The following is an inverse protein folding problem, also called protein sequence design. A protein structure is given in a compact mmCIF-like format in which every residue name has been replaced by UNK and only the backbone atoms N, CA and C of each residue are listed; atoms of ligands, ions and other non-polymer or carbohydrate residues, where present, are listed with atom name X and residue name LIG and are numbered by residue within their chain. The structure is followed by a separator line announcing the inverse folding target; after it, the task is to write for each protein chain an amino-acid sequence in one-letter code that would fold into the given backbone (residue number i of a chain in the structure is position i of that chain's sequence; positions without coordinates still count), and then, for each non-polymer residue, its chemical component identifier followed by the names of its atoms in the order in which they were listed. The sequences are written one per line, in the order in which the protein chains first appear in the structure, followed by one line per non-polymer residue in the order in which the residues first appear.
data_IF_475641936023
#
_entry.id   IF_475641936023
#
_cell.length_a   1.000
_cell.length_b   1.000
_cell.length_c   1.000
_cell.angle_alpha   90.00
_cell.angle_beta   90.00
_cell.angle_gamma   90.00
#
_symmetry.space_group_name_H-M   'P 1'
#
loop_
_entity.id
_entity.type
_entity.pdbx_description
1 polymer ?
#
# COMPACT_ATOMS: atom_id res chain seq x y z
N UNK A 1 5.05 1.58 15.79
CA UNK A 1 4.32 1.98 15.05
C UNK A 1 4.39 1.06 13.32
N UNK A 2 2.92 0.56 13.09
CA UNK A 2 3.03 -0.10 12.22
C UNK A 2 2.28 0.56 10.80
N UNK A 3 3.25 0.73 9.43
CA UNK A 3 2.36 1.61 8.59
C UNK A 3 2.40 0.78 7.48
N UNK A 4 0.40 1.24 6.67
CA UNK A 4 0.06 0.81 5.65
C UNK A 4 1.15 1.78 4.40
N UNK A 5 2.28 1.07 4.06
CA UNK A 5 2.75 1.54 2.80
C UNK A 5 2.05 0.99 1.56
N UNK A 6 2.50 0.98 0.16
CA UNK A 6 2.12 0.27 -0.37
C UNK A 6 3.01 -0.05 -1.73
N UNK A 7 2.67 -1.21 -2.35
CA UNK A 7 4.09 -1.33 -3.77
C UNK A 7 3.74 -0.16 -4.37
N UNK A 8 2.45 0.63 -4.85
CA UNK A 8 3.23 1.90 -5.73
C UNK A 8 4.02 2.46 -5.22
N UNK A 9 5.13 2.10 -4.04
CA UNK A 9 6.12 2.84 -3.97
C UNK A 9 7.62 2.59 -5.00
N UNK A 10 7.59 1.24 -5.49
CA UNK A 10 8.12 0.79 -6.29
C UNK A 10 8.61 1.42 -8.08
N UNK A 11 6.76 2.40 -8.07
CA UNK A 11 6.88 2.75 -8.99
C UNK A 11 6.77 1.88 -10.46
N UNK A 12 7.23 1.93 -11.92
CA UNK A 12 7.02 1.35 -12.44
C UNK A 12 8.61 -0.10 -12.40
N UNK A 13 8.54 -0.91 -11.93
CA UNK A 13 9.06 -2.15 -11.43
C UNK A 13 9.64 -2.81 -13.01
N UNK A 14 11.41 -2.81 -13.34
CA UNK A 14 11.80 -3.35 -14.69
C UNK A 14 11.39 -4.92 -14.07
N UNK A 15 11.67 -5.47 -13.10
CA UNK A 15 11.10 -7.07 -12.84
C UNK A 15 9.89 -7.59 -11.75
N UNK A 16 9.70 -8.37 -12.03
CA UNK A 16 8.30 -9.08 -10.65
C UNK A 16 9.28 -10.32 -10.63
N UNK A 17 8.78 -10.87 -9.32
CA UNK A 17 8.47 -10.42 -8.10
C UNK A 17 9.29 -9.15 -7.61
N UNK A 18 8.73 -8.15 -7.16
CA UNK A 18 9.00 -7.05 -6.88
C UNK A 18 9.82 -7.11 -5.32
N UNK A 19 11.20 -7.26 -5.07
CA UNK A 19 11.74 -6.93 -3.60
C UNK A 19 11.87 -5.81 -3.10
N UNK A 20 12.02 -6.01 -1.43
CA UNK A 20 11.96 -4.75 -0.85
C UNK A 20 13.30 -4.07 -1.03
N UNK A 21 14.34 -4.24 -1.41
CA UNK A 21 15.58 -3.56 -2.03
C UNK A 21 15.43 -2.85 -3.72
N UNK A 22 14.46 -3.08 -4.05
CA UNK A 22 14.23 -1.94 -5.50
C UNK A 22 14.08 -0.88 -5.13
N UNK A 23 14.55 -0.03 -5.65
CA UNK A 23 14.17 1.36 -6.00
C UNK A 23 12.78 1.62 -5.78
N UNK A 24 13.10 3.15 -5.53
CA UNK A 24 11.25 3.38 -4.89
C UNK A 24 11.21 4.58 -5.83
N UNK A 25 10.27 4.81 -6.25
CA UNK A 25 9.68 6.16 -6.91
C UNK A 25 8.39 6.19 -7.02
N UNK A 26 7.82 7.49 -7.61
CA UNK A 26 5.87 7.55 -7.04
C UNK A 26 6.08 7.97 -8.48
N UNK A 27 4.95 7.22 -9.21
CA UNK A 27 4.14 7.64 -10.41
C UNK A 27 3.42 8.29 -10.25
N UNK A 28 2.32 8.63 -8.72
CA UNK A 28 0.86 9.42 -8.72
C UNK A 28 1.62 10.16 -7.25
N UNK A 29 0.25 11.18 -7.12
CA UNK A 29 0.32 11.69 -6.17
C UNK A 29 0.34 11.06 -4.58
N UNK A 30 -0.50 9.87 -4.97
CA UNK A 30 -0.87 8.98 -3.95
C UNK A 30 0.52 7.79 -3.30
N UNK A 31 0.98 7.49 -4.33
CA UNK A 31 2.69 6.55 -4.05
C UNK A 31 3.26 7.59 -3.38
N UNK A 32 3.58 9.05 -3.69
CA UNK A 32 4.15 10.07 -3.52
C UNK A 32 4.17 10.33 -2.03
N UNK A 33 3.12 10.00 -1.49
CA UNK A 33 2.71 10.56 0.07
C UNK A 33 2.98 9.25 0.92
N UNK A 34 3.23 7.99 0.48
CA UNK A 34 4.13 6.99 1.06
C UNK A 34 5.39 6.68 0.84
N UNK A 35 5.86 7.33 -0.17
CA UNK A 35 7.43 7.62 -0.15
C UNK A 35 7.49 8.54 1.18
N UNK A 36 6.98 9.92 1.10
CA UNK A 36 7.13 10.57 1.67
C UNK A 36 7.52 10.16 3.62
N UNK A 37 6.48 9.18 3.66
CA UNK A 37 5.96 8.72 5.54
C UNK A 37 7.34 7.65 5.35
N UNK A 38 7.49 7.02 4.33
CA UNK A 38 8.68 6.06 4.40
C UNK A 38 10.35 6.52 4.77
N UNK A 39 10.06 7.91 4.23
CA UNK A 39 11.23 8.84 4.38
C UNK A 39 11.29 9.67 5.36
N UNK A 40 10.33 9.73 6.46
CA UNK A 40 9.96 10.85 7.52
C UNK A 40 10.48 9.48 8.78
N UNK A 41 10.09 7.96 8.40
CA UNK A 41 10.36 7.08 9.65
C UNK A 41 11.78 6.57 9.77
N UNK A 42 12.38 7.34 8.41
CA UNK A 42 14.15 7.35 8.59
C UNK A 42 15.11 8.05 9.26
N UNK A 43 14.26 9.34 9.16
CA UNK A 43 14.57 10.62 10.08
C UNK A 43 13.90 10.20 11.53
N UNK A 44 13.09 10.18 11.44
CA UNK A 44 12.63 9.65 13.45
C UNK A 44 13.15 8.54 13.25
N UNK A 45 14.02 7.42 13.17
CA UNK A 45 14.34 6.63 13.66
C UNK A 45 16.17 7.21 13.72
N UNK A 46 16.56 7.87 12.97
CA UNK A 46 18.06 8.94 13.17
C UNK A 46 17.97 9.35 14.37
N UNK A 47 16.63 10.09 14.18
CA UNK A 47 16.62 10.95 15.97
C UNK A 47 16.59 10.74 16.66
N UNK A 48 16.18 9.02 16.94
CA UNK A 48 15.51 8.25 18.04
C UNK A 48 15.54 6.82 18.17
N UNK A 49 16.58 6.16 18.14
CA UNK A 49 16.37 4.40 17.82
C UNK A 49 15.55 3.48 18.81
N UNK A 50 15.26 4.04 19.77
CA UNK A 50 13.86 3.79 20.50
C UNK A 50 12.91 3.27 19.61
N UNK A 51 12.40 4.45 18.75
CA UNK A 51 11.61 3.89 17.96
C UNK A 51 11.69 2.37 16.77
N UNK A 52 10.85 1.67 17.14
CA UNK A 52 10.22 0.48 16.72
C UNK A 52 9.26 0.85 15.40
N UNK A 53 9.35 0.68 14.05
CA UNK A 53 8.39 1.23 13.37
C UNK A 53 8.39 -0.25 12.09
N UNK A 54 7.27 -0.79 11.65
CA UNK A 54 7.60 -1.75 10.62
C UNK A 54 6.57 -0.84 9.60
N UNK A 55 7.40 -0.74 7.98
CA UNK A 55 6.68 -0.98 6.78
C UNK A 55 5.90 -1.67 5.67
N UNK A 56 4.79 -1.68 5.93
CA UNK A 56 4.10 -3.01 5.42
C UNK A 56 3.64 -2.99 3.90
N UNK A 57 4.35 -2.76 2.64
CA UNK A 57 3.83 -2.04 1.71
C UNK A 57 2.74 -3.35 0.72
N UNK A 58 1.36 -2.91 0.99
CA UNK A 58 0.39 -4.07 0.44
C UNK A 58 0.90 -3.47 -1.23
N UNK A 59 0.46 -4.73 -2.24
CA UNK A 59 -0.07 -4.90 -3.20
C UNK A 59 -1.59 -4.68 -3.55
N UNK A 60 -2.22 -5.76 -4.00
CA UNK A 60 -3.55 -5.71 -3.99
C UNK A 60 -4.53 -6.24 -3.03
N UNK A 61 -4.85 -5.83 -1.95
CA UNK A 61 -5.97 -6.45 -1.12
C UNK A 61 -7.49 -6.80 -1.76
N UNK A 62 -7.63 -7.98 -1.60
CA UNK A 62 -8.96 -8.29 -2.14
C UNK A 62 -9.88 -9.64 -1.46
N UNK A 63 -11.26 -9.57 -1.80
CA UNK A 63 -11.83 -10.68 -1.06
C UNK A 63 -12.53 -9.84 0.29
N UNK A 64 -13.28 -10.86 0.91
CA UNK A 64 -14.01 -10.38 1.59
C UNK A 64 -13.44 -11.93 3.44
N UNK A 65 -14.00 -11.38 4.40
CA UNK A 65 -14.12 -12.22 5.65
C UNK A 65 -15.15 -13.96 4.89
N UNK A 66 -14.74 -14.99 5.09
CA UNK A 66 -15.71 -15.93 5.19
C UNK A 66 -16.72 -16.10 5.61
N UNK A 67 -17.69 -15.31 6.60
CA UNK A 67 -18.43 -15.46 6.70
C UNK A 67 -19.37 -15.01 6.26
N UNK A 68 -19.18 -14.04 5.20
CA UNK A 68 -19.93 -12.85 4.10
C UNK A 68 -20.22 -11.78 4.98
N UNK A 69 -20.21 -11.70 6.13
CA UNK A 69 -20.64 -10.46 6.67
C UNK A 69 -19.68 -8.87 7.20
N UNK A 70 -18.63 -9.22 6.88
CA UNK A 70 -17.61 -7.87 6.51
C UNK A 70 -16.63 -7.99 5.23
N UNK A 71 -16.85 -7.01 4.41
CA UNK A 71 -15.65 -7.17 3.08
C UNK A 71 -15.67 -5.34 2.56
N UNK A 72 -15.09 -5.46 1.79
CA UNK A 72 -15.22 -3.84 0.79
C UNK A 72 -16.76 -3.44 0.73
N UNK A 73 -17.01 -2.12 1.24
CA UNK A 73 -18.12 -1.23 1.11
C UNK A 73 -18.06 0.00 0.39
N UNK A 74 -17.60 0.54 -0.64
CA UNK A 74 -17.03 1.50 -1.16
C UNK A 74 -18.84 2.46 -1.39
N UNK A 75 -18.76 3.61 -0.85
CA UNK A 75 -19.66 4.78 -0.39
C UNK A 75 -20.47 5.43 -2.04
N UNK A 76 -19.23 5.26 -3.21
CA UNK A 76 -20.26 6.08 -4.28
C UNK A 76 -19.69 5.66 -5.84
N UNK A 77 -18.31 5.71 -6.48
CA UNK A 77 -17.65 5.03 -7.61
C UNK A 77 -16.68 4.22 -6.94
N UNK A 78 -16.51 2.92 -7.14
CA UNK A 78 -15.87 1.50 -7.16
C UNK A 78 -15.04 2.06 -8.39
N UNK A 79 -13.51 2.12 -7.97
CA UNK A 79 -12.58 2.55 -8.57
C UNK A 79 -11.81 0.58 -8.94
N UNK A 80 -11.81 0.00 -7.93
CA UNK A 80 -11.07 -1.02 -7.63
C UNK A 80 -11.60 -2.39 -8.24
N UNK A 81 -11.12 -3.03 -9.18
CA UNK A 81 -11.53 -3.96 -10.28
C UNK A 81 -11.69 -5.08 -9.64
N UNK A 82 -11.76 -5.88 -8.25
CA UNK A 82 -12.63 -6.85 -8.06
C UNK A 82 -13.70 -6.78 -7.56
N UNK A 83 -14.33 -5.44 -7.34
CA UNK A 83 -15.76 -5.16 -6.53
C UNK A 83 -16.25 -4.84 -8.23
N UNK A 84 -15.37 -3.98 -8.94
CA UNK A 84 -16.21 -3.80 -10.33
C UNK A 84 -16.96 -4.93 -11.04
N UNK A 85 -16.02 -6.11 -10.81
CA UNK A 85 -16.81 -7.25 -11.50
C UNK A 85 -17.90 -7.77 -10.49
N UNK A 86 -18.16 -7.23 -9.52
CA UNK A 86 -18.92 -7.79 -8.24
C UNK A 86 -20.21 -7.80 -8.69
N UNK A 87 -20.47 -6.31 -9.24
CA UNK A 87 -21.68 -5.61 -9.37
C UNK A 87 -22.02 -6.00 -11.09
N UNK A 88 -21.74 -6.35 -11.85
CA UNK A 88 -21.99 -6.71 -13.28
C UNK A 88 -22.76 -7.41 -12.89
N UNK A 89 -24.11 -7.85 -13.76
CA UNK A 89 -25.09 -8.86 -13.60
C UNK A 89 -24.55 -10.45 -14.24
#
# INVERSE_FOLDING_TARGET
LVFSSSATVYGWPKEVPCREDFPRSAANPYGRTKLFIEEIRHDIYGSDSEWKIILLRYFNPVGAHPSGYIGEDPWEYQTMLCLLYSKLP
#
